data_IF_339246533201
#
_entry.id   IF_339246533201
#
_cell.length_a   1.000
_cell.length_b   1.000
_cell.length_c   1.000
_cell.angle_alpha   90.00
_cell.angle_beta   90.00
_cell.angle_gamma   90.00
#
_symmetry.space_group_name_H-M   'P 1'
#
loop_
_entity.id
_entity.type
_entity.pdbx_description
1 polymer ?
#
# COMPACT_ATOMS: atom_id res chain seq x y z
N UNK A 1 -8.66 -3.23 -2.95
CA UNK A 1 -7.30 -3.89 -1.91
C UNK A 1 -6.08 -3.11 -1.95
N UNK A 2 -5.85 -1.93 -0.65
CA UNK A 2 -4.78 -1.13 -1.47
C UNK A 2 -3.25 -2.49 -0.30
N UNK A 3 -3.05 -3.10 -1.20
CA UNK A 3 -1.63 -3.92 -0.95
C UNK A 3 -0.85 -2.69 -0.63
N UNK A 4 0.18 -2.65 0.46
CA UNK A 4 1.60 -1.60 0.19
C UNK A 4 2.90 -1.86 0.45
N UNK A 5 4.01 -1.55 -0.47
CA UNK A 5 4.79 -1.84 -0.33
C UNK A 5 6.40 -0.50 -0.18
N UNK A 6 7.20 -0.94 -0.36
CA UNK A 6 8.19 -0.14 0.67
C UNK A 6 8.51 1.59 -0.44
N UNK A 7 8.18 2.54 0.18
CA UNK A 7 8.11 3.90 -0.81
C UNK A 7 6.77 5.05 0.04
N UNK A 8 7.30 6.32 -0.88
CA UNK A 8 6.49 7.56 -0.01
C UNK A 8 5.02 7.49 -0.37
N UNK A 9 3.61 6.91 0.01
CA UNK A 9 2.50 6.70 -1.05
C UNK A 9 1.42 7.53 -0.75
N UNK A 10 1.18 8.08 -1.84
CA UNK A 10 0.01 9.25 -1.30
C UNK A 10 -1.58 8.75 -1.72
N UNK A 11 -2.51 8.37 -0.79
CA UNK A 11 -3.82 8.39 -1.37
C UNK A 11 -4.66 9.21 -1.08
N UNK A 12 -5.15 9.10 -2.83
CA UNK A 12 -5.97 9.95 -2.91
C UNK A 12 -7.95 9.71 -2.38
N UNK A 13 -8.63 10.26 -2.20
CA UNK A 13 -10.33 10.43 -1.70
C UNK A 13 -11.02 10.21 -3.21
N UNK A 14 -10.20 9.11 -3.56
CA UNK A 14 -11.11 8.60 -5.17
C UNK A 14 -11.36 7.69 -5.39
N UNK A 15 -12.75 6.68 -5.47
CA UNK A 15 -13.07 5.11 -6.14
C UNK A 15 -12.59 5.13 -7.43
N UNK A 16 -11.92 4.13 -8.08
CA UNK A 16 -12.01 3.90 -9.39
C UNK A 16 -12.31 2.63 -10.31
N UNK A 17 -13.06 1.78 -9.28
CA UNK A 17 -13.04 0.40 -9.40
C UNK A 17 -12.14 -0.72 -9.25
N UNK A 18 -12.56 -1.67 -9.33
CA UNK A 18 -12.25 -2.64 -9.33
C UNK A 18 -10.81 -3.55 -10.64
N UNK A 19 -11.56 -2.92 -11.87
CA UNK A 19 -10.50 -2.82 -12.90
C UNK A 19 -9.81 -1.80 -13.28
N UNK A 20 -9.64 -0.85 -12.48
CA UNK A 20 -8.19 0.33 -12.09
C UNK A 20 -7.27 -0.65 -12.38
N UNK A 21 -6.12 0.33 -13.07
CA UNK A 21 -4.61 -0.09 -12.68
C UNK A 21 -4.09 -0.19 -11.41
N UNK A 22 -3.69 -1.39 -11.04
CA UNK A 22 -3.29 -1.70 -9.57
C UNK A 22 -2.34 -1.15 -9.07
N UNK A 23 -2.20 -0.70 -7.41
CA UNK A 23 -1.22 0.71 -7.02
C UNK A 23 0.32 -0.91 -7.18
N UNK A 24 0.26 -1.77 -7.16
CA UNK A 24 1.72 -2.88 -6.99
C UNK A 24 1.00 -4.01 -7.83
N UNK A 25 1.83 -4.53 -8.62
CA UNK A 25 1.89 -5.63 -9.41
C UNK A 25 3.24 -6.47 -8.56
N UNK A 26 2.86 -7.14 -7.72
CA UNK A 26 3.84 -8.06 -6.89
C UNK A 26 3.64 -9.34 -7.11
N UNK A 27 4.73 -9.59 -7.91
CA UNK A 27 4.77 -11.27 -8.79
C UNK A 27 4.92 -12.17 -7.21
N UNK A 28 4.32 -13.57 -7.04
CA UNK A 28 5.03 -14.07 -6.55
C UNK A 28 3.90 -13.96 -4.93
N UNK A 29 3.04 -13.00 -5.03
CA UNK A 29 2.00 -12.39 -3.53
C UNK A 29 0.79 -12.58 -4.18
N UNK A 30 0.37 -14.39 -4.81
CA UNK A 30 -0.95 -14.90 -4.78
C UNK A 30 -2.03 -15.32 -3.75
N UNK A 31 -1.61 -15.35 -2.91
CA UNK A 31 -2.43 -15.95 -1.75
C UNK A 31 -2.29 -15.48 -0.62
N UNK A 32 -3.64 -15.05 0.38
CA UNK A 32 -3.19 -14.09 1.75
C UNK A 32 -2.60 -14.86 2.88
N UNK A 33 -2.17 -15.81 2.43
CA UNK A 33 -0.83 -16.36 3.42
C UNK A 33 0.49 -15.69 2.97
N UNK A 34 0.68 -15.45 1.68
CA UNK A 34 1.85 -15.22 1.19
C UNK A 34 2.30 -13.44 1.98
N UNK A 35 0.79 -13.00 2.53
CA UNK A 35 1.33 -11.38 2.86
C UNK A 35 2.50 -10.89 3.43
N UNK A 36 3.07 -10.09 3.00
CA UNK A 36 3.85 -9.46 3.38
C UNK A 36 3.15 -8.39 5.14
N UNK A 37 4.05 -8.35 5.51
CA UNK A 37 3.10 -7.69 6.80
C UNK A 37 3.98 -6.08 6.92
N UNK A 38 3.03 -5.35 7.15
CA UNK A 38 3.56 -3.99 7.48
C UNK A 38 3.37 -3.01 8.45
N UNK A 39 4.09 -2.39 9.24
CA UNK A 39 4.17 -1.46 10.60
C UNK A 39 4.06 -0.04 9.87
N UNK A 40 2.68 0.40 10.25
CA UNK A 40 2.67 2.11 10.21
C UNK A 40 3.78 2.92 10.94
N UNK A 41 5.00 3.87 10.26
CA UNK A 41 5.40 4.30 10.91
C UNK A 41 5.03 5.97 11.02
N UNK A 42 4.15 6.06 10.15
CA UNK A 42 3.50 7.54 10.28
C UNK A 42 2.43 8.07 8.94
N UNK A 43 1.75 8.54 9.52
CA UNK A 43 0.06 8.92 8.79
C UNK A 43 0.25 10.49 8.87
N UNK A 44 0.10 10.97 7.74
CA UNK A 44 -0.18 12.33 7.78
C UNK A 44 -0.81 13.26 6.48
N UNK A 45 -2.14 13.79 7.00
CA UNK A 45 -2.50 15.03 5.92
C UNK A 45 -1.38 15.67 4.77
N UNK A 46 -1.90 15.44 3.38
CA UNK A 46 -0.40 16.81 2.96
C UNK A 46 -1.41 16.45 1.41
N UNK A 47 -2.65 18.45 1.79
CA UNK A 47 -3.38 18.70 1.29
C UNK A 47 -4.84 17.87 1.28
N UNK A 48 -5.15 17.25 0.34
CA UNK A 48 -6.44 16.50 0.26
C UNK A 48 -5.83 15.23 0.33
N UNK A 49 -4.52 14.73 -0.24
CA UNK A 49 -3.98 13.15 0.02
C UNK A 49 -3.82 12.91 1.36
N UNK A 50 -3.92 11.54 1.55
CA UNK A 50 -2.78 10.76 2.92
C UNK A 50 -1.76 10.38 2.90
N UNK A 51 -0.41 10.68 3.18
CA UNK A 51 0.63 9.92 2.88
C UNK A 51 0.91 9.11 4.17
N UNK A 52 1.34 8.09 3.83
CA UNK A 52 1.59 6.97 4.58
C UNK A 52 3.15 6.19 4.29
N UNK A 53 3.99 6.23 5.34
CA UNK A 53 4.72 5.55 5.53
C UNK A 53 4.85 4.30 6.25
N UNK A 54 5.35 2.92 5.51
CA UNK A 54 5.54 2.06 5.94
C UNK A 54 6.61 1.35 6.76
N UNK A 55 7.08 0.16 7.13
CA UNK A 55 8.26 -0.52 7.07
C UNK A 55 7.85 -2.39 7.08
N UNK A 56 8.45 -2.78 6.23
CA UNK A 56 8.41 -4.10 6.13
C UNK A 56 8.61 -4.73 7.73
N UNK A 57 7.43 -5.84 7.73
CA UNK A 57 7.84 -6.35 9.18
C UNK A 57 8.51 -7.78 8.34
N UNK A 58 9.44 -8.61 8.79
CA UNK A 58 10.44 -9.66 8.40
C UNK A 58 10.01 -9.75 6.69
N UNK A 59 11.08 -9.00 5.75
CA UNK A 59 11.56 -8.97 4.72
C UNK A 59 11.55 -10.72 4.34
N UNK A 60 10.87 -10.97 2.87
CA UNK A 60 11.42 -12.43 2.34
C UNK A 60 13.01 -12.58 2.01
#
# INVERSE_FOLDING_TARGET
MVVMGRGNHALAPILMGHEARPLFRLPGLETMEQRIELELLDQRRVGRDWKLRYKVQNPP
#
